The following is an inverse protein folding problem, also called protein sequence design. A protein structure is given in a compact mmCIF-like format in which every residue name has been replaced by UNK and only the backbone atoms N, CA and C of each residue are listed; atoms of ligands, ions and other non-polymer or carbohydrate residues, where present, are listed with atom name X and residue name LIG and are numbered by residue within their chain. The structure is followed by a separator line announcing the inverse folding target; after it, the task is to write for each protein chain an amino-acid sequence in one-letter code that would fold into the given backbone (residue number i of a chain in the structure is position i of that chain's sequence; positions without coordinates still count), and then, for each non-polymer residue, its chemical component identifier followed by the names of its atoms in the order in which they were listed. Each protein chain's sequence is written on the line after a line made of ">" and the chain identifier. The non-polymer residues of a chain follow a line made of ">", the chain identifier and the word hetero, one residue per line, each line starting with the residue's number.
data_IF_918452566387
#
_entry.id   IF_918452566387
#
_cell.length_a   1.000
_cell.length_b   1.000
_cell.length_c   1.000
_cell.angle_alpha   90.00
_cell.angle_beta   90.00
_cell.angle_gamma   90.00
#
_symmetry.space_group_name_H-M   'P 1'
#
loop_
_entity.id
_entity.type
_entity.pdbx_description
1 polymer ?
#
# COMPACT_ATOMS: atom_id res chain seq x y z
N UNK A 1 20.72 35.11 32.86
CA UNK A 1 20.80 33.43 32.48
C UNK A 1 19.59 32.99 32.65
N UNK A 2 19.16 32.86 34.12
CA UNK A 2 17.78 32.18 34.30
C UNK A 2 16.48 32.93 34.16
N UNK A 3 16.49 33.44 33.54
CA UNK A 3 15.18 34.71 32.62
C UNK A 3 15.35 33.54 31.02
N UNK A 4 16.36 33.74 30.32
CA UNK A 4 17.01 33.04 29.25
C UNK A 4 16.49 31.29 29.24
N UNK A 5 17.06 30.60 30.44
CA UNK A 5 16.86 29.61 30.76
C UNK A 5 15.32 28.88 30.57
N UNK A 6 14.56 29.83 31.54
CA UNK A 6 13.04 29.75 31.52
C UNK A 6 12.01 29.77 30.28
N UNK A 7 12.73 30.92 29.42
CA UNK A 7 11.99 31.34 28.31
C UNK A 7 12.18 30.41 27.22
N UNK A 8 12.98 29.52 27.10
CA UNK A 8 13.80 28.76 26.17
C UNK A 8 13.04 27.10 26.30
N UNK A 9 12.70 27.11 27.70
CA UNK A 9 11.93 26.01 28.15
C UNK A 9 10.87 26.06 28.34
N UNK A 10 10.20 27.16 28.18
CA UNK A 10 8.98 27.37 28.05
C UNK A 10 8.40 27.37 26.34
N UNK A 11 9.46 27.75 25.22
CA UNK A 11 9.13 27.56 24.06
C UNK A 11 9.26 26.16 23.63
N UNK A 12 10.29 25.62 24.08
CA UNK A 12 10.58 24.07 23.86
C UNK A 12 9.27 23.24 24.18
N UNK A 13 8.31 23.75 25.27
CA UNK A 13 7.49 23.08 25.96
C UNK A 13 6.34 23.21 25.33
N UNK A 14 6.10 24.73 24.42
CA UNK A 14 5.21 24.84 23.52
C UNK A 14 5.27 24.12 21.98
N UNK A 15 6.54 23.77 22.16
CA UNK A 15 6.95 23.25 20.41
C UNK A 15 6.11 21.75 20.97
N UNK A 16 6.50 21.35 21.74
CA UNK A 16 5.79 19.79 22.13
C UNK A 16 4.76 19.53 22.30
N UNK A 17 3.79 20.44 22.92
CA UNK A 17 2.50 20.47 23.07
C UNK A 17 2.20 21.00 21.66
N UNK A 18 2.33 21.59 20.70
CA UNK A 18 1.91 22.26 19.42
C UNK A 18 2.39 20.57 18.53
N UNK A 19 3.34 19.75 18.34
CA UNK A 19 3.85 18.62 18.01
C UNK A 19 2.48 17.92 17.86
N UNK A 20 2.64 17.50 19.64
CA UNK A 20 1.36 16.76 20.19
C UNK A 20 -0.11 17.07 19.43
N UNK A 21 -0.21 18.35 19.69
CA UNK A 21 -1.87 18.32 18.58
C UNK A 21 -1.63 18.13 17.06
N UNK A 22 -0.59 18.80 16.69
CA UNK A 22 -1.00 17.99 15.33
C UNK A 22 -0.66 16.78 15.28
N UNK A 23 -0.09 15.79 15.95
CA UNK A 23 0.29 14.59 16.15
C UNK A 23 -1.01 13.36 16.23
N UNK A 24 -1.97 14.15 17.33
CA UNK A 24 -3.46 13.92 16.61
C UNK A 24 -3.81 14.16 15.66
N UNK A 25 -4.30 14.91 15.48
CA UNK A 25 -4.56 15.45 14.44
C UNK A 25 -4.09 14.53 12.79
N UNK A 26 -2.86 14.24 12.42
CA UNK A 26 -2.49 13.50 11.82
C UNK A 26 -2.62 11.53 11.78
N UNK A 27 -2.69 11.50 13.18
CA UNK A 27 -3.09 10.21 13.82
C UNK A 27 -4.22 9.72 13.08
N UNK A 28 -5.77 10.69 13.55
CA UNK A 28 -7.10 11.02 13.64
C UNK A 28 -7.76 10.67 11.38
N UNK A 29 -6.48 11.24 11.22
CA UNK A 29 -7.06 11.03 9.20
C UNK A 29 -6.43 10.54 8.81
N UNK A 30 -4.76 10.05 8.57
CA UNK A 30 -3.76 9.84 7.98
C UNK A 30 -3.57 8.24 8.26
N UNK A 31 -2.65 8.11 9.83
CA UNK A 31 -2.33 6.80 10.19
C UNK A 31 -3.57 6.12 11.28
N UNK A 32 -4.37 6.34 11.39
CA UNK A 32 -4.97 5.60 12.18
C UNK A 32 -5.64 4.51 11.33
N UNK A 33 -5.97 4.31 10.21
CA UNK A 33 -6.27 3.29 9.40
C UNK A 33 -5.62 2.12 8.60
N UNK A 34 -4.26 2.51 8.34
CA UNK A 34 -2.80 2.19 8.54
C UNK A 34 -2.66 1.24 9.47
N UNK A 35 -2.79 1.97 10.64
CA UNK A 35 -2.09 1.12 11.65
C UNK A 35 -2.71 -0.10 12.36
N UNK A 36 -4.09 -0.71 11.98
CA UNK A 36 -4.98 -1.25 12.40
C UNK A 36 -5.20 -2.77 11.36
N UNK A 37 -4.27 -3.44 12.38
CA UNK A 37 -4.23 -4.77 11.92
C UNK A 37 -4.84 -5.97 12.73
N UNK A 38 -5.88 -6.75 12.26
CA UNK A 38 -6.10 -8.20 13.04
C UNK A 38 -5.28 -9.40 13.07
N UNK A 39 -4.69 -9.59 14.27
CA UNK A 39 -3.51 -10.47 14.62
C UNK A 39 -4.45 -11.83 14.31
N UNK A 40 -5.79 -11.94 14.43
CA UNK A 40 -6.12 -13.32 15.29
C UNK A 40 -6.42 -14.08 13.27
N UNK A 41 -5.95 -13.99 12.32
CA UNK A 41 -5.62 -14.55 10.85
C UNK A 41 -4.18 -15.30 11.14
N UNK A 42 -4.24 -16.31 9.97
CA UNK A 42 -3.02 -17.15 9.60
C UNK A 42 -2.93 -17.02 8.39
N UNK A 43 -3.53 -16.16 7.69
CA UNK A 43 -3.55 -15.77 5.94
C UNK A 43 -3.62 -14.20 6.10
N UNK A 44 -2.99 -13.75 5.26
CA UNK A 44 -2.79 -12.37 5.24
C UNK A 44 -2.98 -12.30 3.89
N UNK A 45 -3.24 -11.06 2.88
CA UNK A 45 -3.25 -10.38 1.57
C UNK A 45 -2.25 -8.92 2.12
N UNK A 46 -1.21 -8.68 1.46
CA UNK A 46 0.21 -7.62 1.40
C UNK A 46 -0.29 -7.31 0.14
N UNK A 47 -0.85 -5.81 -0.50
CA UNK A 47 -0.95 -5.59 -1.75
C UNK A 47 -0.88 -4.61 -1.35
N UNK A 48 -0.64 -3.52 -2.76
CA UNK A 48 -0.98 -1.89 -2.56
C UNK A 48 -2.33 -1.41 -2.63
N UNK A 49 -2.39 -0.44 -3.45
CA UNK A 49 -3.91 0.01 -3.91
C UNK A 49 -5.04 -1.28 -4.26
N UNK A 50 -4.51 -2.07 -5.40
CA UNK A 50 -5.11 -3.20 -5.90
C UNK A 50 -5.59 -3.81 -4.83
N UNK A 51 -5.18 -4.26 -3.84
CA UNK A 51 -5.57 -4.84 -2.72
C UNK A 51 -6.66 -4.13 -1.61
N UNK A 52 -6.80 -3.21 -2.10
CA UNK A 52 -7.73 -2.52 -1.12
C UNK A 52 -9.37 -2.56 -1.16
N UNK A 53 -9.72 -2.40 -2.41
CA UNK A 53 -11.69 -2.78 -2.81
C UNK A 53 -11.85 -4.33 -2.53
N UNK A 54 -11.26 -5.25 -2.12
CA UNK A 54 -11.48 -6.43 -1.61
C UNK A 54 -12.11 -6.53 -0.11
N UNK A 55 -11.33 -5.28 0.59
CA UNK A 55 -11.65 -5.14 1.80
C UNK A 55 -11.72 -6.23 2.82
N UNK A 56 -12.86 -6.06 3.68
CA UNK A 56 -13.15 -7.55 4.51
C UNK A 56 -13.12 -8.60 4.13
N UNK A 57 -14.15 -8.39 2.53
CA UNK A 57 -14.40 -9.71 1.91
C UNK A 57 -13.57 -10.93 1.93
N UNK A 58 -12.68 -10.59 2.04
CA UNK A 58 -10.96 -11.86 2.16
C UNK A 58 -11.00 -12.68 3.52
N UNK A 59 -12.21 -11.45 4.56
CA UNK A 59 -11.68 -12.32 6.00
C UNK A 59 -13.33 -13.68 5.90
N UNK A 60 -13.64 -13.28 4.87
CA UNK A 60 -14.94 -14.46 4.57
C UNK A 60 -14.01 -16.10 4.46
N UNK A 61 -12.87 -15.82 3.75
CA UNK A 61 -11.88 -16.84 3.78
C UNK A 61 -11.26 -16.97 4.34
N UNK A 62 -10.70 -16.26 5.62
CA UNK A 62 -9.76 -16.45 6.59
C UNK A 62 -8.88 -15.84 6.32
N UNK A 63 -8.72 -15.04 5.62
CA UNK A 63 -7.61 -14.18 4.78
C UNK A 63 -7.89 -13.01 5.44
N UNK A 64 -7.14 -12.34 6.26
CA UNK A 64 -6.97 -10.80 6.84
C UNK A 64 -6.23 -9.87 5.38
N UNK A 65 -6.81 -8.76 5.06
CA UNK A 65 -6.56 -8.01 4.29
C UNK A 65 -5.73 -7.28 4.26
N UNK A 66 -4.19 -7.31 4.38
CA UNK A 66 -3.58 -6.00 5.51
C UNK A 66 -2.74 -5.48 4.45
N UNK A 67 -3.50 -5.02 2.68
CA UNK A 67 -3.18 -3.77 1.90
C UNK A 67 -3.53 -2.52 2.01
N UNK A 68 -2.19 -1.57 1.74
CA UNK A 68 -2.34 -0.70 2.08
C UNK A 68 -2.69 0.68 0.47
N UNK A 69 -3.38 1.29 0.46
CA UNK A 69 -3.03 2.26 -0.41
C UNK A 69 -1.31 2.58 -0.95
N UNK A 70 -1.03 2.82 -2.46
CA UNK A 70 0.53 2.76 -2.42
C UNK A 70 1.97 2.19 -1.67
N UNK A 71 1.23 0.98 -0.63
CA UNK A 71 2.40 0.74 -0.03
C UNK A 71 3.47 -0.25 -1.51
N UNK A 72 4.52 0.03 -0.80
CA UNK A 72 5.53 -0.85 -1.70
C UNK A 72 6.37 -1.65 -0.91
N UNK A 73 7.17 -2.55 -1.32
CA UNK A 73 7.43 -3.51 -0.98
C UNK A 73 8.14 -3.74 0.13
N UNK A 74 9.08 -2.45 0.20
CA UNK A 74 9.47 -2.08 1.71
C UNK A 74 8.52 -2.08 3.40
N UNK A 75 6.98 -0.90 2.79
CA UNK A 75 5.84 -1.14 3.65
C UNK A 75 5.41 -2.69 3.85
N UNK A 76 5.31 -3.62 2.98
CA UNK A 76 5.23 -5.08 2.65
C UNK A 76 5.83 -5.64 3.32
N UNK A 77 7.43 -5.54 3.71
CA UNK A 77 8.58 -6.45 4.35
C UNK A 77 8.40 -6.36 5.31
N UNK A 78 8.27 -4.58 6.09
CA UNK A 78 7.94 -4.24 7.42
C UNK A 78 6.07 -4.87 8.43
N UNK A 79 5.33 -4.69 7.21
CA UNK A 79 4.19 -5.77 7.63
C UNK A 79 4.35 -6.99 7.96
N UNK A 80 4.97 -8.05 6.82
CA UNK A 80 5.35 -9.46 6.89
C UNK A 80 6.24 -9.34 8.13
N UNK A 81 7.20 -8.58 8.99
CA UNK A 81 8.16 -8.37 9.87
C UNK A 81 7.05 -8.74 11.19
N UNK A 82 6.61 -7.45 11.15
CA UNK A 82 5.68 -7.35 12.23
C UNK A 82 4.61 -8.82 12.91
N UNK A 83 3.74 -9.03 11.47
CA UNK A 83 3.05 -9.88 11.48
C UNK A 83 3.65 -11.22 12.48
N UNK A 84 4.57 -11.91 11.59
CA UNK A 84 5.67 -12.83 12.30
C UNK A 84 5.83 -12.85 13.64
N UNK A 85 6.30 -11.49 14.39
CA UNK A 85 6.88 -10.96 15.79
C UNK A 85 5.78 -11.58 16.55
N UNK A 86 4.56 -10.99 15.92
CA UNK A 86 2.70 -10.71 17.05
C UNK A 86 1.45 -11.99 16.53
N UNK A 87 2.15 -12.63 15.59
CA UNK A 87 1.19 -13.99 15.19
C UNK A 87 1.59 -15.11 14.84
N UNK A 88 0.75 -15.82 14.51
CA UNK A 88 1.06 -17.19 13.55
C UNK A 88 0.88 -17.03 11.94
N UNK A 89 1.94 -16.82 11.05
CA UNK A 89 1.78 -16.67 10.26
C UNK A 89 2.02 -17.90 8.93
N UNK A 90 0.71 -18.52 8.59
CA UNK A 90 0.88 -19.81 7.47
C UNK A 90 1.02 -19.20 6.19
N UNK A 91 0.70 -18.28 5.57
CA UNK A 91 0.35 -17.92 3.99
C UNK A 91 0.08 -16.37 4.07
N UNK A 92 1.16 -15.99 3.00
CA UNK A 92 0.96 -14.39 2.47
C UNK A 92 0.64 -14.69 0.82
N UNK A 93 -0.31 -13.75 0.43
CA UNK A 93 -0.28 -13.36 -1.05
C UNK A 93 0.37 -12.15 -1.01
N UNK A 94 0.55 -11.97 -2.49
CA UNK A 94 1.51 -10.65 -2.43
C UNK A 94 1.43 -9.99 -3.91
N UNK A 95 1.04 -8.84 -3.98
CA UNK A 95 0.64 -8.11 -5.51
C UNK A 95 1.96 -8.23 -5.86
N UNK A 96 1.91 -8.81 -7.25
CA UNK A 96 2.94 -9.03 -8.26
C UNK A 96 2.74 -8.25 -9.62
N UNK A 97 2.21 -7.06 -9.78
CA UNK A 97 1.89 -6.39 -10.79
C UNK A 97 2.70 -5.89 -11.73
N UNK A 98 2.88 -5.53 -13.01
CA UNK A 98 3.40 -4.93 -13.58
C UNK A 98 4.47 -3.57 -13.31
N UNK A 99 3.58 -2.97 -12.40
CA UNK A 99 4.31 -1.60 -11.79
C UNK A 99 5.12 -1.88 -11.18
N UNK A 100 4.89 -3.25 -9.85
CA UNK A 100 4.96 -2.97 -9.01
C UNK A 100 6.42 -3.05 -8.14
N UNK A 101 7.27 -2.87 -9.11
CA UNK A 101 9.09 -2.93 -9.20
C UNK A 101 9.55 -1.41 -9.41
N UNK A 102 8.61 -0.43 -9.99
CA UNK A 102 8.42 0.34 -10.73
C UNK A 102 9.11 2.10 -9.45
N UNK A 103 10.71 2.14 -10.21
CA UNK A 103 11.83 3.35 -9.61
C UNK A 103 10.34 4.26 -8.44
N UNK A 104 9.26 4.68 -9.30
CA UNK A 104 8.95 5.73 -8.35
C UNK A 104 7.75 5.59 -7.37
N UNK A 105 7.64 3.87 -6.74
CA UNK A 105 7.25 3.53 -5.25
C UNK A 105 8.32 3.54 -4.54
N UNK A 106 9.73 4.08 -5.02
CA UNK A 106 10.77 4.39 -3.82
C UNK A 106 10.13 6.05 -3.29
N UNK A 107 9.43 6.79 -4.35
CA UNK A 107 8.67 8.06 -3.46
C UNK A 107 7.59 7.73 -3.18
N UNK A 108 6.92 7.10 -4.03
CA UNK A 108 5.21 6.44 -3.93
C UNK A 108 5.06 5.17 -2.82
N UNK A 109 4.93 5.58 -1.55
CA UNK A 109 5.11 4.27 -0.49
C UNK A 109 4.42 4.86 0.71
N UNK A 110 4.40 4.02 1.63
CA UNK A 110 3.96 4.47 2.90
C UNK A 110 5.07 4.65 3.86
N UNK A 111 6.47 4.74 3.68
CA UNK A 111 7.41 4.41 4.87
C UNK A 111 7.73 5.08 6.02
N UNK A 112 6.78 6.41 6.06
CA UNK A 112 5.98 7.05 7.34
C UNK A 112 5.52 6.52 7.66
N UNK A 113 4.63 6.22 7.74
CA UNK A 113 3.19 5.13 8.41
C UNK A 113 3.56 3.90 8.85
N UNK A 114 4.72 3.25 7.97
CA UNK A 114 5.00 1.48 7.87
C UNK A 114 6.21 1.72 9.07
N UNK A 115 6.44 2.75 9.64
CA UNK A 115 7.94 2.48 10.73
C UNK A 115 6.88 2.10 11.90
N UNK A 116 5.56 2.13 11.55
CA UNK A 116 4.84 1.82 12.62
C UNK A 116 5.34 0.32 13.12
N UNK A 117 5.14 -0.45 12.28
CA UNK A 117 5.51 -2.32 11.99
C UNK A 117 6.78 -2.27 12.29
N UNK A 118 8.07 -1.40 12.52
CA UNK A 118 9.62 -1.60 11.94
C UNK A 118 9.88 -2.18 14.15
N UNK A 119 10.80 -2.79 14.18
CA UNK A 119 11.60 -2.69 15.46
C UNK A 119 12.83 -2.45 15.35
N UNK A 120 13.58 -2.90 16.30
CA UNK A 120 15.42 -2.02 16.13
C UNK A 120 16.01 -3.19 15.19
N UNK A 121 15.86 -4.64 15.09
CA UNK A 121 16.32 -5.74 14.17
C UNK A 121 16.53 -5.69 12.72
N UNK A 122 15.32 -4.37 12.73
CA UNK A 122 14.76 -4.28 11.01
C UNK A 122 16.03 -2.97 10.61
N UNK A 123 17.26 -2.53 11.44
CA UNK A 123 17.88 -1.45 11.08
C UNK A 123 19.42 -2.02 11.49
N UNK A 124 19.97 -1.06 9.78
CA UNK A 124 21.65 -1.36 9.85
C UNK A 124 22.10 -0.66 11.51
N UNK A 125 21.52 0.65 12.00
CA UNK A 125 21.76 1.11 12.85
C UNK A 125 20.71 1.79 13.82
N UNK A 126 21.18 2.23 15.38
CA UNK A 126 20.34 2.21 16.60
C UNK A 126 19.73 3.41 15.97
N UNK A 127 20.55 4.39 15.48
CA UNK A 127 20.57 5.92 14.92
C UNK A 127 19.34 6.19 14.36
N UNK A 128 19.70 5.18 12.80
CA UNK A 128 18.27 4.59 11.93
C UNK A 128 16.89 4.36 12.69
N UNK A 129 17.20 3.76 13.09
CA UNK A 129 16.01 3.26 13.87
C UNK A 129 15.27 4.12 15.21
N UNK A 130 16.02 4.63 15.72
CA UNK A 130 15.71 6.06 16.38
C UNK A 130 14.90 7.14 15.01
N UNK A 131 15.64 7.58 14.39
CA UNK A 131 15.23 8.53 13.35
C UNK A 131 13.66 7.99 12.80
N UNK A 132 14.04 6.78 12.10
CA UNK A 132 12.54 6.48 11.79
C UNK A 132 11.48 6.24 12.60
N UNK A 133 11.44 5.56 13.91
CA UNK A 133 10.46 5.10 14.17
C UNK A 133 9.84 6.07 15.35
N UNK A 134 10.62 6.46 15.77
CA UNK A 134 10.55 7.93 16.58
C UNK A 134 10.92 9.20 16.01
N UNK A 135 11.58 9.74 15.50
CA UNK A 135 11.69 11.14 14.89
C UNK A 135 10.28 11.31 14.03
N UNK A 136 10.70 10.77 12.51
CA UNK A 136 9.67 10.81 11.64
C UNK A 136 8.23 10.33 11.89
N UNK A 137 8.19 9.15 12.77
CA UNK A 137 6.56 9.14 12.76
C UNK A 137 5.87 9.63 14.04
N UNK A 138 6.96 10.46 15.05
CA UNK A 138 6.21 10.79 16.09
C UNK A 138 6.34 12.47 16.01
N UNK A 139 7.44 12.66 15.51
CA UNK A 139 7.55 14.57 15.09
C UNK A 139 7.55 14.59 13.90
N UNK A 140 6.07 15.95 14.07
CA UNK A 140 5.52 16.34 12.98
C UNK A 140 6.13 17.11 11.98
N UNK A 141 6.88 18.12 12.41
CA UNK A 141 7.59 18.62 12.07
C UNK A 141 8.68 18.41 11.43
N UNK A 142 9.28 16.96 11.64
CA UNK A 142 10.74 16.61 10.74
C UNK A 142 9.86 15.68 9.61
N UNK A 143 8.53 15.79 9.66
CA UNK A 143 8.15 14.55 8.68
C UNK A 143 7.19 15.49 7.68
N UNK A 144 8.05 15.25 6.38
CA UNK A 144 7.60 16.66 5.35
C UNK A 144 5.85 15.88 4.63
N UNK A 145 5.86 14.49 4.68
CA UNK A 145 4.86 14.33 4.75
C UNK A 145 3.50 14.95 5.08
N UNK A 146 3.99 14.36 6.32
CA UNK A 146 2.77 15.25 7.45
C UNK A 146 2.43 16.85 7.16
N UNK A 147 3.35 17.16 7.11
CA UNK A 147 3.57 18.57 7.15
C UNK A 147 2.36 19.08 5.55
N UNK A 148 3.12 18.34 4.40
CA UNK A 148 1.84 18.37 3.53
C UNK A 148 0.58 18.03 3.64
N UNK A 149 0.04 17.20 4.58
CA UNK A 149 -1.08 16.79 4.76
C UNK A 149 -1.83 17.84 5.56
N UNK A 150 -1.35 17.99 6.82
CA UNK A 150 -1.38 19.38 7.34
C UNK A 150 -2.53 20.36 6.71
N UNK A 151 -1.34 21.02 5.63
CA UNK A 151 -1.37 21.99 4.87
C UNK A 151 -2.41 21.79 3.93
N UNK A 152 -3.08 20.51 3.41
CA UNK A 152 -3.49 20.00 2.45
C UNK A 152 -5.11 20.24 3.50
N UNK A 153 -5.29 19.42 4.42
CA UNK A 153 -5.97 19.32 5.35
C UNK A 153 -7.04 21.00 5.77
N UNK A 154 -5.87 21.60 6.13
CA UNK A 154 -6.48 23.27 6.84
C UNK A 154 -6.98 23.76 5.10
N UNK A 155 -6.18 24.04 4.04
CA UNK A 155 -6.81 24.69 3.09
C UNK A 155 -7.67 24.02 2.56
N UNK A 156 -8.48 22.97 2.75
CA UNK A 156 -9.26 22.16 1.92
C UNK A 156 -10.49 21.38 2.62
N UNK A 157 -10.34 21.06 3.92
CA UNK A 157 -11.40 21.03 4.51
C UNK A 157 -11.67 21.72 5.66
N UNK A 158 -11.19 22.99 5.96
CA UNK A 158 -11.20 23.21 7.27
C UNK A 158 -11.42 24.95 6.56
N UNK A 159 -10.80 25.35 5.64
CA UNK A 159 -11.11 26.41 5.33
C UNK A 159 -12.56 26.46 3.79
N UNK A 160 -12.99 25.41 3.72
CA UNK A 160 -13.33 24.99 2.13
C UNK A 160 -15.02 24.29 2.66
N UNK A 161 -15.73 25.26 2.92
CA UNK A 161 -16.97 25.33 3.95
C UNK A 161 -17.72 24.62 2.11
N UNK A 162 -17.63 25.04 0.97
CA UNK A 162 -18.12 24.23 0.41
C UNK A 162 -18.17 23.02 0.04
N UNK A 163 -16.96 22.34 0.65
CA UNK A 163 -16.88 20.78 0.36
C UNK A 163 -18.27 20.06 1.83
N UNK A 164 -18.21 20.82 2.78
CA UNK A 164 -19.11 19.94 3.49
C UNK A 164 -19.94 18.91 3.31
N UNK A 165 -20.67 19.80 1.74
CA UNK A 165 -21.95 19.23 1.59
C UNK A 165 -21.43 17.99 0.58
N UNK A 166 -20.31 17.15 0.57
CA UNK A 166 -20.06 16.01 -0.41
C UNK A 166 -20.22 16.27 -1.52
N UNK A 167 -18.64 15.96 -2.05
CA UNK A 167 -18.44 16.14 -3.78
C UNK A 167 -18.84 14.51 -4.01
N UNK A 168 -19.83 14.43 -4.76
CA UNK A 168 -20.17 13.69 -5.55
C UNK A 168 -19.37 12.92 -6.91
N UNK A 169 -19.21 11.90 -6.91
CA UNK A 169 -18.55 11.44 -8.13
C UNK A 169 -17.79 11.74 -9.03
N UNK A 170 -16.47 12.04 -9.48
CA UNK A 170 -16.39 11.73 -10.36
C UNK A 170 -16.69 10.61 -11.17
N UNK A 171 -17.35 10.77 -12.36
CA UNK A 171 -17.79 9.92 -13.70
C UNK A 171 -17.37 8.63 -13.52
N UNK A 172 -18.21 7.38 -13.23
CA UNK A 172 -17.61 5.83 -13.04
C UNK A 172 -16.30 5.45 -14.43
N UNK A 173 -15.44 4.71 -13.97
CA UNK A 173 -14.82 4.00 -15.96
C UNK A 173 -15.67 3.88 -16.78
N UNK A 174 -16.64 3.14 -16.25
CA UNK A 174 -17.81 2.86 -17.29
C UNK A 174 -18.71 4.24 -18.38
N UNK A 175 -18.39 4.73 -16.95
CA UNK A 175 -19.24 6.51 -17.88
C UNK A 175 -18.11 6.94 -18.87
N UNK A 176 -16.97 6.48 -18.60
CA UNK A 176 -15.73 7.35 -19.74
C UNK A 176 -15.91 7.65 -20.99
N UNK A 177 -15.77 8.15 -21.89
CA UNK A 177 -15.44 8.00 -23.45
C UNK A 177 -14.13 7.37 -23.08
N UNK A 178 -14.12 6.66 -24.41
CA UNK A 178 -12.69 5.82 -24.66
C UNK A 178 -11.89 6.00 -24.96
N UNK A 179 -11.96 7.18 -25.87
CA UNK A 179 -10.73 8.74 -25.60
C UNK A 179 -10.54 9.13 -24.06
N UNK A 180 -10.79 9.52 -23.78
CA UNK A 180 -10.48 9.79 -21.91
C UNK A 180 -10.09 8.77 -21.47
N UNK A 181 -11.15 7.59 -21.43
CA UNK A 181 -10.21 5.87 -20.82
C UNK A 181 -8.77 5.82 -21.37
N UNK A 182 -8.77 5.87 -22.43
CA UNK A 182 -6.79 5.88 -22.94
C UNK A 182 -6.12 7.00 -22.73
N UNK A 183 -6.43 8.45 -22.36
CA UNK A 183 -5.55 8.93 -22.03
C UNK A 183 -5.40 9.18 -20.68
N UNK A 184 -5.96 8.71 -19.71
CA UNK A 184 -5.67 8.34 -18.28
C UNK A 184 -4.89 7.28 -18.08
N UNK A 185 -5.20 6.44 -19.12
CA UNK A 185 -4.68 5.11 -18.98
C UNK A 185 -3.14 5.19 -19.42
N UNK A 186 -2.79 6.11 -20.24
CA UNK A 186 -1.56 6.54 -20.84
C UNK A 186 -0.61 7.26 -20.19
N UNK A 187 -1.49 8.20 -19.18
CA UNK A 187 -0.52 8.94 -18.60
C UNK A 187 -0.63 8.25 -17.02
N UNK A 188 -0.68 7.45 -16.64
CA UNK A 188 -0.62 6.53 -15.52
C UNK A 188 0.49 5.56 -16.17
N UNK A 189 0.52 5.12 -17.07
CA UNK A 189 1.69 3.91 -17.48
C UNK A 189 2.97 5.02 -17.94
N UNK A 190 3.45 6.13 -18.43
CA UNK A 190 3.91 6.71 -18.36
C UNK A 190 4.48 7.38 -17.04
N UNK A 191 3.89 7.53 -15.98
CA UNK A 191 4.44 7.71 -14.80
C UNK A 191 5.03 6.48 -13.83
N UNK A 192 4.52 5.00 -14.10
CA UNK A 192 4.68 3.71 -13.57
C UNK A 192 6.03 3.77 -14.47
N UNK A 193 5.99 3.49 -15.62
CA UNK A 193 6.94 3.35 -16.68
C UNK A 193 7.88 4.10 -16.97
N UNK A 194 8.12 5.33 -16.49
CA UNK A 194 8.65 6.33 -16.70
C UNK A 194 10.72 6.00 -16.56
N UNK A 195 10.95 4.95 -16.23
CA UNK A 195 12.54 4.60 -16.05
C UNK A 195 12.09 3.26 -16.98
N UNK A 196 13.47 2.79 -17.65
CA UNK A 196 13.73 1.13 -18.24
C UNK A 196 14.23 0.59 -17.63
N UNK A 197 14.05 0.72 -16.38
CA UNK A 197 14.88 -0.33 -15.36
C UNK A 197 14.26 -0.58 -14.17
N UNK A 198 13.94 -1.42 -13.41
CA UNK A 198 13.12 -1.83 -12.22
C UNK A 198 13.91 -0.77 -11.15
N UNK A 199 12.95 -1.12 -9.81
CA UNK A 199 14.07 -0.45 -8.36
C UNK A 199 14.96 -1.26 -8.31
N UNK A 200 16.24 -1.29 -7.99
CA UNK A 200 17.03 -2.23 -7.06
C UNK A 200 16.36 -2.21 -6.37
N UNK A 201 15.96 -1.28 -4.75
CA UNK A 201 15.66 -1.73 -3.65
C UNK A 201 14.19 -2.07 -3.55
N UNK A 202 13.20 -1.94 -4.34
CA UNK A 202 12.02 -2.75 -4.68
C UNK A 202 12.37 -4.19 -4.52
N UNK A 203 13.12 -4.48 -6.26
CA UNK A 203 13.81 -5.72 -6.00
C UNK A 203 14.00 -6.63 -4.82
N UNK A 204 14.88 -5.88 -4.12
CA UNK A 204 16.03 -6.02 -2.74
C UNK A 204 14.88 -6.62 -1.64
N UNK A 205 13.87 -5.64 -1.53
CA UNK A 205 13.04 -5.77 -0.70
C UNK A 205 12.08 -7.15 -0.62
N UNK A 206 11.45 -7.31 -2.14
CA UNK A 206 10.69 -8.75 -2.97
C UNK A 206 11.85 -9.88 -2.02
N UNK A 207 12.95 -10.05 -2.84
CA UNK A 207 13.69 -10.92 -2.55
C UNK A 207 13.87 -11.13 -1.09
N UNK A 208 14.09 -10.24 -0.50
CA UNK A 208 13.80 -10.22 1.27
C UNK A 208 12.62 -10.94 1.73
N UNK A 209 11.44 -10.37 1.51
CA UNK A 209 10.47 -10.63 1.91
C UNK A 209 10.33 -12.57 1.45
N UNK A 210 10.89 -12.78 0.24
CA UNK A 210 10.58 -14.32 -0.32
C UNK A 210 11.82 -15.01 0.89
N UNK A 211 12.75 -14.45 1.10
CA UNK A 211 13.53 -15.44 2.17
C UNK A 211 13.12 -15.02 3.22
N UNK A 212 12.11 -14.33 4.30
CA UNK A 212 11.69 -14.21 5.51
C UNK A 212 10.62 -14.97 4.76
N UNK A 213 10.22 -15.33 4.05
CA UNK A 213 8.82 -16.50 3.79
C UNK A 213 9.72 -17.71 4.16
N UNK A 214 10.49 -18.25 3.33
CA UNK A 214 11.07 -19.12 3.12
C UNK A 214 11.70 -19.98 4.86
N UNK A 215 12.50 -18.62 4.86
CA UNK A 215 12.80 -19.12 6.35
C UNK A 215 11.90 -19.35 7.96
N UNK A 216 10.43 -18.97 7.83
CA UNK A 216 9.68 -18.99 8.50
C UNK A 216 8.24 -20.32 8.09
N UNK A 217 8.86 -21.49 6.60
CA UNK A 217 7.79 -22.07 6.18
C UNK A 217 6.46 -21.24 6.30
N UNK A 218 6.90 -20.02 5.30
CA UNK A 218 5.10 -19.28 5.26
C UNK A 218 4.93 -19.35 3.76
N UNK A 219 4.19 -20.24 3.32
CA UNK A 219 3.51 -20.21 1.78
C UNK A 219 3.54 -18.63 1.49
N UNK A 220 4.34 -18.56 0.45
CA UNK A 220 4.12 -17.61 -0.65
C UNK A 220 3.68 -17.57 -1.99
N UNK A 221 2.58 -16.79 -1.81
CA UNK A 221 1.86 -16.50 -3.40
C UNK A 221 1.59 -15.29 -4.39
N UNK A 222 2.14 -15.14 -5.55
CA UNK A 222 2.20 -13.69 -6.12
C UNK A 222 0.86 -13.51 -6.81
N UNK A 223 -0.35 -12.75 -6.55
CA UNK A 223 -1.11 -12.61 -7.11
C UNK A 223 -1.17 -11.29 -8.26
N UNK A 224 -1.32 -11.17 -9.82
CA UNK A 224 -1.71 -10.34 -10.20
C UNK A 224 -2.82 -9.84 -10.77
N UNK A 225 -3.75 -8.43 -10.36
CA UNK A 225 -5.20 -8.07 -10.14
C UNK A 225 -5.55 -7.96 -11.60
N UNK A 226 -7.14 -8.25 -11.36
CA UNK A 226 -7.72 -7.64 -12.51
C UNK A 226 -6.95 -6.33 -12.96
N UNK A 227 -7.10 -6.04 -14.48
CA UNK A 227 -6.67 -4.84 -14.93
C UNK A 227 -8.00 -4.32 -16.36
N UNK A 228 -8.04 -3.49 -16.66
CA UNK A 228 -9.35 -2.92 -17.50
C UNK A 228 -8.50 -3.68 -19.11
N UNK A 229 -9.66 -3.94 -19.87
CA UNK A 229 -8.92 -4.01 -21.73
C UNK A 229 -8.64 -2.29 -22.04
N UNK A 230 -9.01 -1.60 -21.42
CA UNK A 230 -7.94 -0.56 -22.19
C UNK A 230 -6.66 -0.05 -21.53
N UNK A 231 -6.37 -0.36 -20.55
CA UNK A 231 -5.37 -0.07 -19.43
C UNK A 231 -4.41 -1.31 -20.46
N UNK A 232 -4.79 -3.21 -20.45
CA UNK A 232 -4.01 -4.08 -21.07
C UNK A 232 -3.59 -3.97 -22.23
N UNK A 233 -4.62 -2.84 -23.22
CA UNK A 233 -4.09 -2.74 -24.40
C UNK A 233 -3.34 -1.62 -25.06
N UNK A 234 -3.16 -0.85 -24.18
CA UNK A 234 -1.44 0.42 -24.04
C UNK A 234 -0.83 -0.64 -22.89
N UNK A 235 -0.93 -1.24 -21.91
CA UNK A 235 0.21 -1.57 -21.38
C UNK A 235 1.16 -2.86 -21.76
N UNK A 236 0.66 -3.02 -23.16
CA UNK A 236 1.17 -4.01 -23.75
C UNK A 236 2.23 -5.39 -23.29
N UNK A 237 3.56 -4.93 -23.80
CA UNK A 237 4.74 -5.57 -22.77
C UNK A 237 5.47 -4.72 -21.58
N UNK A 238 5.50 -3.96 -21.34
CA UNK A 238 5.57 -2.97 -20.36
C UNK A 238 5.29 -3.59 -19.05
N UNK A 239 6.69 -4.21 -18.70
CA UNK A 239 6.86 -4.85 -17.33
C UNK A 239 7.96 -4.71 -16.46
N UNK A 240 8.26 -4.49 -15.15
CA UNK A 240 8.81 -4.79 -14.11
C UNK A 240 9.36 -5.64 -14.21
N UNK A 241 8.49 -7.05 -14.37
CA UNK A 241 8.61 -8.28 -13.93
C UNK A 241 8.68 -8.78 -12.52
N UNK A 242 7.96 -8.36 -11.38
CA UNK A 242 7.84 -8.71 -10.14
C UNK A 242 7.43 -10.33 -9.94
N UNK A 243 6.68 -10.69 -10.74
CA UNK A 243 5.65 -11.65 -11.14
C UNK A 243 7.27 -12.83 -11.13
N UNK A 244 8.20 -12.36 -12.65
CA UNK A 244 9.30 -13.32 -12.36
C UNK A 244 10.18 -13.78 -11.56
N UNK A 245 10.66 -12.47 -10.89
CA UNK A 245 11.22 -12.88 -9.41
C UNK A 245 10.65 -14.17 -9.00
N UNK A 246 9.43 -14.17 -8.33
CA UNK A 246 8.69 -15.35 -7.84
C UNK A 246 8.81 -16.66 -8.40
N UNK A 247 8.60 -16.30 -9.73
CA UNK A 247 8.44 -17.60 -10.50
C UNK A 247 9.79 -18.35 -10.31
N UNK A 248 11.29 -17.47 -10.64
CA UNK A 248 12.23 -17.90 -10.50
C UNK A 248 12.78 -18.82 -9.64
N UNK A 249 12.15 -18.23 -8.31
CA UNK A 249 12.06 -18.59 -6.81
C UNK A 249 11.28 -19.89 -6.50
N UNK A 250 10.73 -20.79 -7.39
CA UNK A 250 9.70 -21.68 -7.77
C UNK A 250 8.47 -21.56 -6.93
N UNK A 251 8.22 -20.32 -6.72
CA UNK A 251 6.98 -19.41 -6.09
C UNK A 251 5.33 -19.83 -7.05
N UNK A 252 4.46 -19.48 -6.53
CA UNK A 252 3.32 -19.81 -7.05
C UNK A 252 2.80 -18.48 -7.60
N UNK A 253 2.16 -18.42 -8.74
CA UNK A 253 1.94 -16.75 -9.13
C UNK A 253 0.70 -16.93 -9.56
N UNK A 254 -0.39 -16.72 -9.58
CA UNK A 254 -2.24 -16.83 -10.04
C UNK A 254 -2.11 -14.99 -11.01
N UNK A 255 -2.64 -15.08 -12.38
CA UNK A 255 -2.40 -14.50 -13.19
C UNK A 255 -4.43 -13.55 -13.46
N UNK A 256 -4.79 -12.62 -12.92
CA UNK A 256 -5.95 -12.66 -13.12
C UNK A 256 -6.29 -10.98 -14.07
N UNK A 257 -5.50 -10.77 -14.39
CA UNK A 257 -4.93 -9.54 -15.38
C UNK A 257 -6.27 -9.32 -16.51
N UNK A 258 -6.54 -10.56 -16.69
CA UNK A 258 -7.34 -10.88 -18.16
C UNK A 258 -8.99 -10.83 -18.05
N UNK A 259 -9.27 -11.33 -16.58
CA UNK A 259 -10.72 -11.23 -15.73
C UNK A 259 -11.86 -10.88 -15.80
N UNK A 260 -11.25 -9.47 -15.84
CA UNK A 260 -13.05 -8.61 -16.52
C UNK A 260 -12.89 -7.78 -17.52
N UNK A 261 -11.86 -8.25 -18.56
CA UNK A 261 -11.76 -7.47 -19.54
C UNK A 261 -13.01 -6.40 -20.27
N UNK A 262 -13.92 -7.58 -20.58
CA UNK A 262 -15.10 -6.62 -21.45
C UNK A 262 -16.42 -6.29 -19.60
N UNK A 263 -16.12 -6.11 -18.55
CA UNK A 263 -16.67 -5.76 -17.46
C UNK A 263 -15.97 -4.31 -16.65
N UNK A 264 -16.04 -3.48 -17.80
CA UNK A 264 -15.49 -2.03 -16.99
C UNK A 264 -16.40 -1.61 -15.89
N UNK A 265 -17.46 -2.10 -15.37
CA UNK A 265 -18.43 -1.59 -14.52
C UNK A 265 -17.63 -2.27 -13.39
N UNK A 266 -17.04 -3.30 -12.92
CA UNK A 266 -16.21 -3.92 -11.97
C UNK A 266 -15.01 -2.63 -11.51
N UNK A 267 -14.46 -1.30 -12.29
CA UNK A 267 -13.52 -1.04 -11.83
C UNK A 267 -13.81 0.48 -11.66
N UNK A 268 -13.40 1.56 -11.23
CA UNK A 268 -13.44 2.28 -10.53
C UNK A 268 -12.25 3.43 -11.28
N UNK A 269 -11.31 2.73 -11.70
CA UNK A 269 -10.59 3.62 -12.42
C UNK A 269 -10.05 2.31 -13.81
N UNK A 270 -8.87 2.66 -14.60
CA UNK A 270 -8.05 1.94 -15.22
C UNK A 270 -7.69 0.52 -14.60
N UNK A 271 -6.81 0.29 -13.39
CA UNK A 271 -6.06 -0.63 -12.67
C UNK A 271 -6.51 -0.55 -11.64
N UNK A 272 -7.68 -0.15 -10.91
CA UNK A 272 -8.71 -0.65 -9.80
C UNK A 272 -10.05 -1.00 -10.00
N UNK A 273 -10.29 -2.08 -9.09
CA UNK A 273 -11.85 -2.63 -8.94
C UNK A 273 -12.16 -1.28 -8.23
N UNK A 274 -13.68 -1.80 -8.33
CA UNK A 274 -14.92 -0.45 -7.27
C UNK A 274 -15.06 -1.88 -6.05
N UNK A 275 -16.14 -1.45 -5.37
CA UNK A 275 -15.81 -2.27 -4.13
C UNK A 275 -17.28 -3.53 -4.31
N UNK A 276 -18.10 -3.26 -5.70
CA UNK A 276 -18.88 -4.92 -6.31
C UNK A 276 -17.70 -5.58 -6.84
N UNK A 277 -16.93 -5.29 -7.01
CA UNK A 277 -15.36 -6.05 -8.49
C UNK A 277 -14.70 -6.48 -7.41
N UNK A 278 -14.29 -5.57 -5.90
CA UNK A 278 -13.63 -6.26 -5.04
C UNK A 278 -14.42 -7.50 -4.13
N UNK A 279 -15.50 -7.57 -4.26
CA UNK A 279 -16.41 -8.67 -3.91
C UNK A 279 -16.21 -9.75 -4.29
N UNK A 280 -17.15 -9.72 -6.11
CA UNK A 280 -16.67 -10.81 -6.60
C UNK A 280 -15.51 -11.22 -6.96
N UNK A 281 -13.96 -10.78 -6.81
CA UNK A 281 -12.99 -11.16 -7.05
C UNK A 281 -12.30 -11.63 -6.11
N UNK A 282 -12.61 -11.49 -4.66
CA UNK A 282 -12.35 -11.95 -3.80
C UNK A 282 -13.08 -13.95 -3.35
N UNK A 283 -14.07 -13.38 -4.21
CA UNK A 283 -14.87 -14.85 -4.01
C UNK A 283 -14.20 -15.78 -5.74
N UNK A 284 -13.87 -15.41 -6.88
CA UNK A 284 -13.25 -16.05 -7.57
C UNK A 284 -11.78 -16.73 -7.00
N UNK A 285 -10.98 -15.43 -6.73
CA UNK A 285 -9.83 -15.93 -5.87
C UNK A 285 -8.95 -16.81 -5.17
N UNK A 286 -9.96 -17.13 -3.85
CA UNK A 286 -10.12 -18.11 -3.22
C UNK A 286 -10.39 -19.80 -3.55
N UNK A 287 -11.95 -19.75 -4.35
CA UNK A 287 -12.70 -20.57 -4.70
C UNK A 287 -11.84 -20.94 -5.93
N UNK A 288 -10.34 -20.52 -6.83
CA UNK A 288 -9.48 -21.24 -7.48
C UNK A 288 -8.78 -21.27 -6.89
N UNK A 289 -8.24 -21.36 -5.76
CA UNK A 289 -7.27 -21.69 -4.59
C UNK A 289 -7.59 -23.37 -3.95
N UNK A 290 -8.99 -23.60 -3.39
CA UNK A 290 -9.86 -24.57 -2.82
C UNK A 290 -10.04 -25.36 -4.14
N UNK A 291 -10.22 -25.61 -5.15
CA UNK A 291 -10.15 -26.62 -6.68
C UNK A 291 -8.62 -27.33 -6.70
N UNK A 292 -7.80 -26.17 -6.27
CA UNK A 292 -6.20 -26.64 -6.73
C UNK A 292 -5.99 -27.86 -5.17
N UNK A 293 -6.45 -27.53 -4.05
CA UNK A 293 -6.43 -28.74 -2.89
C UNK A 293 -6.80 -29.54 -2.89
N UNK A 294 -7.52 -29.99 -3.85
CA UNK A 294 -8.61 -31.53 -4.28
C UNK A 294 -8.15 -32.25 -5.22
N UNK A 295 -6.97 -31.70 -5.95
CA UNK A 295 -6.49 -32.58 -6.82
C UNK A 295 -5.20 -32.54 -6.83
#
# INVERSE_FOLDING_TARGET
>A
MKLFLKQVSIFLLLLVVLNFLLFILIRAFYIRDYDQVDLGYSEYLLADSHGTPLGDFTEIHDVHNFSGQSDSYLDMERKLRFLIRHTTVNKIYISVDDHTLSPTREDQNNLDRSAYYSDREDYSSYKEFIHDKYLNYYCVFVNDRYSLIIKNFLQNELFDISKWGGSRSKNSWEDMSALQQKEISTDRINNYFEFALPSVVMSSSLLRIIAICKANNIELIGLRFPLTKTYLGILDNESYNADSILIINNLHVIDFDSLYMEQDYMFRDMDHLDKEGGEKFTEILFDSLEEKKVN
#
